data_IF_960575179921
#
_entry.id   IF_960575179921
#
_cell.length_a   1.000
_cell.length_b   1.000
_cell.length_c   1.000
_cell.angle_alpha   90.00
_cell.angle_beta   90.00
_cell.angle_gamma   90.00
#
_symmetry.space_group_name_H-M   'P 1'
#
loop_
_entity.id
_entity.type
_entity.pdbx_description
1 polymer ?
#
# COMPACT_ATOMS: atom_id res chain seq x y z
N UNK A 1 -39.87 -7.41 -6.57
CA UNK A 1 -39.26 -6.38 -7.49
C UNK A 1 -38.02 -6.00 -6.88
N UNK A 2 -36.72 -6.25 -7.17
CA UNK A 2 -35.43 -5.88 -7.24
C UNK A 2 -34.90 -4.64 -8.20
N UNK A 3 -34.51 -3.70 -7.40
CA UNK A 3 -34.18 -2.71 -8.39
C UNK A 3 -32.72 -3.25 -8.84
N UNK A 4 -33.22 -2.96 -10.39
CA UNK A 4 -31.88 -3.48 -11.38
C UNK A 4 -31.25 -1.70 -11.38
N UNK A 5 -29.96 -1.53 -9.97
CA UNK A 5 -29.35 -0.72 -9.89
C UNK A 5 -28.47 -1.19 -11.08
N UNK A 6 -28.53 -0.22 -12.24
CA UNK A 6 -27.16 -0.52 -13.50
C UNK A 6 -26.01 -0.47 -12.60
N UNK A 7 -25.29 -1.47 -13.38
CA UNK A 7 -23.49 -1.42 -12.81
C UNK A 7 -22.79 -0.26 -12.44
N UNK A 8 -23.00 0.49 -13.18
CA UNK A 8 -22.16 1.85 -13.81
C UNK A 8 -22.70 2.86 -12.53
N UNK A 9 -24.09 2.73 -12.21
CA UNK A 9 -24.17 3.75 -11.15
C UNK A 9 -23.83 2.97 -9.97
N UNK A 10 -23.71 1.72 -9.47
CA UNK A 10 -22.87 0.93 -8.17
C UNK A 10 -21.50 1.23 -8.20
N UNK A 11 -20.79 1.17 -9.43
CA UNK A 11 -19.40 1.38 -9.92
C UNK A 11 -19.26 2.93 -9.28
N UNK A 12 -20.14 4.10 -9.65
CA UNK A 12 -19.91 5.52 -9.29
C UNK A 12 -20.46 5.49 -7.22
N UNK A 13 -21.24 5.09 -7.33
CA UNK A 13 -21.45 5.24 -5.92
C UNK A 13 -20.42 4.81 -4.61
N UNK A 14 -20.01 3.37 -5.67
CA UNK A 14 -18.47 2.75 -4.70
C UNK A 14 -17.24 3.77 -4.47
N UNK A 15 -16.97 4.71 -5.33
CA UNK A 15 -15.84 5.70 -5.38
C UNK A 15 -16.66 7.07 -3.98
N UNK A 16 -17.65 6.99 -3.39
CA UNK A 16 -18.26 7.88 -2.46
C UNK A 16 -18.36 7.01 -1.20
N UNK A 17 -17.86 5.61 -1.18
CA UNK A 17 -17.78 4.79 0.02
C UNK A 17 -16.86 4.87 0.82
N UNK A 18 -16.87 4.98 2.37
CA UNK A 18 -15.69 4.93 3.17
C UNK A 18 -14.92 3.11 2.97
N UNK A 19 -13.83 3.54 3.42
CA UNK A 19 -12.90 2.41 3.41
C UNK A 19 -13.90 1.32 4.17
N UNK A 20 -14.87 1.46 5.23
CA UNK A 20 -15.08 0.49 6.24
C UNK A 20 -16.74 -0.33 5.07
N UNK A 21 -17.03 0.40 4.44
CA UNK A 21 -18.20 0.25 3.03
C UNK A 21 -17.73 -0.06 2.42
N UNK A 22 -16.59 -0.16 1.68
CA UNK A 22 -15.82 -0.71 0.54
C UNK A 22 -15.39 -2.22 1.28
N UNK A 23 -15.09 -2.16 2.56
CA UNK A 23 -14.61 -3.89 3.10
C UNK A 23 -15.74 -4.88 3.11
N UNK A 24 -17.53 -3.98 3.51
CA UNK A 24 -18.18 -5.13 3.41
C UNK A 24 -18.56 -5.29 2.15
N UNK A 25 -18.74 -4.21 1.12
CA UNK A 25 -19.30 -4.91 -0.04
C UNK A 25 -17.94 -5.64 -0.76
N UNK A 26 -16.91 -5.76 -0.16
CA UNK A 26 -15.84 -6.66 -0.76
C UNK A 26 -16.34 -7.80 -0.37
N UNK A 27 -17.08 -8.18 0.41
CA UNK A 27 -17.36 -9.55 1.56
C UNK A 27 -18.50 -9.79 1.12
N UNK A 28 -19.78 -9.43 0.42
CA UNK A 28 -20.92 -9.59 -0.24
C UNK A 28 -21.27 -9.60 -1.41
N UNK A 29 -20.18 -8.83 -2.14
CA UNK A 29 -20.41 -9.06 -3.64
C UNK A 29 -19.17 -9.47 -4.34
N UNK A 30 -18.86 -10.76 -5.18
CA UNK A 30 -18.04 -10.78 -6.11
C UNK A 30 -17.84 -9.80 -7.41
N UNK A 31 -18.90 -9.53 -7.56
CA UNK A 31 -18.71 -8.64 -8.79
C UNK A 31 -18.49 -7.36 -8.44
N UNK A 32 -18.70 -6.40 -7.15
CA UNK A 32 -18.15 -5.31 -7.12
C UNK A 32 -17.08 -5.60 -5.93
N UNK A 33 -16.35 -6.61 -5.85
CA UNK A 33 -14.82 -7.05 -5.45
C UNK A 33 -14.07 -6.11 -5.39
N UNK A 34 -13.72 -6.34 -7.44
CA UNK A 34 -12.41 -6.18 -7.57
C UNK A 34 -12.37 -4.40 -7.79
N UNK A 35 -13.60 -4.01 -7.89
CA UNK A 35 -13.30 -2.70 -8.06
C UNK A 35 -13.46 -1.81 -6.55
N UNK A 36 -14.56 -2.66 -5.49
CA UNK A 36 -14.14 -2.05 -4.05
C UNK A 36 -13.11 -2.29 -3.59
N UNK A 37 -11.86 -3.13 -3.90
CA UNK A 37 -10.85 -3.54 -3.88
C UNK A 37 -9.59 -2.37 -4.44
N UNK A 38 -10.31 -2.05 -5.17
CA UNK A 38 -8.79 -1.59 -6.27
C UNK A 38 -9.00 0.10 -5.98
N UNK A 39 -10.69 0.36 -5.18
CA UNK A 39 -10.94 1.68 -4.41
C UNK A 39 -10.37 1.90 -3.48
N UNK A 40 -10.65 0.56 -2.44
CA UNK A 40 -9.81 0.77 -0.99
C UNK A 40 -8.23 0.90 -0.61
N UNK A 41 -7.81 0.64 -2.18
CA UNK A 41 -6.05 0.34 -2.09
C UNK A 41 -5.77 1.95 -2.69
N UNK A 42 -6.65 2.39 -3.52
CA UNK A 42 -6.59 3.78 -3.72
C UNK A 42 -6.27 4.90 -2.91
N UNK A 43 -6.58 4.35 -1.51
CA UNK A 43 -6.66 5.34 -0.27
C UNK A 43 -4.98 4.78 0.74
N UNK A 44 -4.78 5.68 1.30
CA UNK A 44 -3.31 5.36 1.69
C UNK A 44 -3.85 4.01 2.57
N UNK A 45 -2.06 3.04 2.68
CA UNK A 45 -2.40 1.64 3.72
C UNK A 45 -1.23 2.00 4.57
N UNK A 46 -2.39 1.89 5.56
CA UNK A 46 -1.87 2.50 6.77
C UNK A 46 -1.48 1.40 7.75
N UNK A 47 0.07 1.16 7.49
CA UNK A 47 0.70 -0.22 8.77
C UNK A 47 0.96 0.14 9.70
N UNK A 48 0.20 0.06 10.84
CA UNK A 48 0.55 0.14 12.24
C UNK A 48 0.26 -0.63 13.11
N UNK A 49 -0.22 -0.11 14.26
CA UNK A 49 0.09 -1.01 15.98
C UNK A 49 -1.54 -1.62 15.76
N UNK A 50 -2.54 -1.27 15.50
CA UNK A 50 -3.99 -1.62 15.09
C UNK A 50 -4.36 -2.53 14.26
N UNK A 51 -3.29 -2.45 13.72
CA UNK A 51 -3.78 -3.08 11.54
C UNK A 51 -3.40 -4.28 12.01
N UNK A 52 -4.48 -5.67 11.38
CA UNK A 52 -3.69 -6.97 11.26
C UNK A 52 -2.70 -6.89 10.15
N UNK A 53 -1.98 -6.93 10.25
CA UNK A 53 -0.66 -6.65 9.15
C UNK A 53 -0.79 -7.76 8.56
N UNK A 54 -0.94 -9.26 8.77
CA UNK A 54 -0.64 -10.22 8.25
C UNK A 54 -2.19 -10.17 7.41
N UNK A 55 -3.44 -10.11 7.84
CA UNK A 55 -4.25 -9.32 7.33
C UNK A 55 -4.03 -8.54 5.86
N UNK A 56 -3.11 -7.33 5.86
CA UNK A 56 -3.50 -6.48 5.09
C UNK A 56 -2.67 -7.22 3.62
N UNK A 57 -1.49 -7.89 4.21
CA UNK A 57 -0.51 -8.69 3.40
C UNK A 57 -1.09 -9.64 2.77
N UNK A 58 -1.23 -10.44 3.57
CA UNK A 58 -2.72 -11.43 2.79
C UNK A 58 -3.44 -11.18 1.77
N UNK A 59 -4.29 -9.53 2.16
CA UNK A 59 -5.21 -9.33 1.17
C UNK A 59 -4.44 -8.87 0.14
N UNK A 60 -3.62 -8.20 -0.26
CA UNK A 60 -2.64 -7.09 -0.81
C UNK A 60 -2.15 -8.60 -1.98
N UNK A 61 -1.72 -9.94 -1.46
CA UNK A 61 -0.67 -10.15 -1.96
C UNK A 61 -1.35 -11.53 -2.89
N UNK A 62 -2.94 -11.94 -2.67
CA UNK A 62 -3.93 -12.66 -2.81
C UNK A 62 -4.10 -12.74 -4.36
N UNK A 63 -4.30 -13.63 -4.66
CA UNK A 63 -4.62 -13.66 -6.62
C UNK A 63 -3.12 -13.35 -7.42
N UNK A 64 -1.66 -13.65 -7.15
CA UNK A 64 -1.13 -13.62 -7.07
C UNK A 64 -0.24 -12.03 -7.47
N UNK A 65 -0.81 -11.68 -6.38
CA UNK A 65 0.00 -10.23 -6.14
C UNK A 65 -1.07 -8.78 -7.14
N UNK A 66 -2.22 -9.65 -7.85
CA UNK A 66 -2.95 -8.65 -8.79
C UNK A 66 -3.13 -7.46 -8.25
N UNK A 67 -3.51 -7.09 -6.79
CA UNK A 67 -3.92 -6.22 -6.28
C UNK A 67 -2.30 -5.06 -5.56
N UNK A 68 -1.13 -5.66 -6.15
CA UNK A 68 -0.42 -4.45 -5.34
C UNK A 68 0.29 -3.45 -6.45
N UNK A 69 -0.26 -3.63 -7.93
CA UNK A 69 -0.43 -2.31 -8.52
C UNK A 69 -1.16 -0.95 -8.24
N UNK A 70 -2.54 -1.55 -7.23
CA UNK A 70 -3.46 -0.68 -6.74
C UNK A 70 -3.04 0.34 -5.85
N UNK A 71 -2.08 -0.39 -4.99
CA UNK A 71 -1.49 0.62 -4.02
C UNK A 71 -0.63 1.76 -4.76
N UNK A 72 -1.20 3.35 -4.25
CA UNK A 72 -0.18 4.35 -4.33
C UNK A 72 0.04 4.77 -3.28
N UNK A 73 -0.34 4.55 -1.92
CA UNK A 73 0.30 5.35 -0.72
C UNK A 73 0.22 4.54 -0.05
N UNK A 74 1.52 4.08 0.92
CA UNK A 74 1.87 3.30 1.50
C UNK A 74 2.56 4.07 2.82
N UNK A 75 1.74 4.20 3.43
CA UNK A 75 2.01 4.54 5.37
C UNK A 75 2.88 3.40 6.38
N UNK A 76 3.93 3.16 6.68
CA UNK A 76 4.44 2.70 7.80
C UNK A 76 4.78 3.02 8.92
N UNK A 77 3.73 2.63 10.22
CA UNK A 77 3.80 3.56 11.36
C UNK A 77 4.78 2.83 12.15
N UNK A 78 5.11 1.95 12.37
CA UNK A 78 5.46 0.97 12.96
C UNK A 78 6.92 -0.21 12.32
N UNK A 79 7.81 -0.58 13.61
CA UNK A 79 8.48 -1.79 13.16
C UNK A 79 7.95 -3.13 13.18
N UNK A 80 8.14 -3.27 11.64
CA UNK A 80 7.49 -4.46 10.66
C UNK A 80 8.62 -5.94 11.37
N UNK A 81 7.66 -6.65 11.30
CA UNK A 81 8.48 -7.85 11.73
C UNK A 81 8.34 -9.35 10.91
N UNK A 82 7.44 -9.17 10.08
CA UNK A 82 7.36 -10.02 8.90
C UNK A 82 8.07 -9.72 7.84
N UNK A 83 9.54 -10.73 7.68
CA UNK A 83 10.41 -10.81 6.45
C UNK A 83 9.74 -10.97 5.22
N UNK A 84 8.29 -10.68 4.88
CA UNK A 84 8.24 -11.16 3.74
C UNK A 84 7.22 -10.17 2.95
N UNK A 85 7.31 -8.56 3.61
CA UNK A 85 6.63 -7.44 2.93
C UNK A 85 7.54 -6.93 1.86
N UNK A 86 8.75 -7.01 1.61
CA UNK A 86 9.57 -7.09 0.72
C UNK A 86 9.44 -7.51 -0.72
N UNK A 87 9.09 -8.56 -0.67
CA UNK A 87 8.42 -9.51 -1.68
C UNK A 87 7.34 -9.08 -2.44
N UNK A 88 6.48 -8.28 -1.41
CA UNK A 88 5.03 -7.53 -2.15
C UNK A 88 5.47 -6.31 -2.69
N UNK A 89 6.81 -5.55 -2.14
CA UNK A 89 6.64 -4.01 -2.70
C UNK A 89 7.50 -4.20 -4.16
N UNK A 90 8.17 -4.81 -4.31
CA UNK A 90 8.31 -5.33 -6.04
C UNK A 90 7.22 -4.96 -7.01
N UNK A 91 5.95 -5.69 -6.71
CA UNK A 91 4.60 -5.67 -7.09
C UNK A 91 3.97 -4.03 -7.29
N UNK A 92 4.58 -3.21 -6.28
CA UNK A 92 3.56 -2.34 -5.88
C UNK A 92 3.94 -1.12 -6.85
N UNK A 93 3.96 -1.29 -7.97
CA UNK A 93 5.28 -0.58 -8.78
C UNK A 93 3.96 0.76 -9.90
N UNK A 94 3.05 0.89 -8.87
CA UNK A 94 2.20 2.30 -9.09
C UNK A 94 2.28 3.31 -7.63
N UNK A 95 3.38 2.76 -6.46
CA UNK A 95 3.29 3.43 -5.33
C UNK A 95 3.89 4.95 -5.39
N UNK A 96 3.46 5.58 -4.96
CA UNK A 96 3.47 7.16 -5.58
C UNK A 96 3.89 7.73 -4.22
N UNK A 97 3.66 7.45 -3.24
CA UNK A 97 4.19 8.07 -2.05
C UNK A 97 4.29 6.83 -0.66
N UNK A 98 5.51 7.56 -0.21
CA UNK A 98 5.75 6.22 1.06
C UNK A 98 6.34 7.02 2.40
N UNK A 99 5.49 7.21 3.32
CA UNK A 99 5.39 7.03 4.64
C UNK A 99 6.49 6.52 5.30
N UNK A 100 7.68 6.63 6.12
CA UNK A 100 8.96 5.58 6.96
C UNK A 100 8.16 6.60 8.20
N UNK A 101 8.32 6.18 9.09
CA UNK A 101 7.90 6.27 10.53
C UNK A 101 9.36 5.61 11.32
N UNK A 102 9.83 6.07 11.94
CA UNK A 102 11.26 5.34 12.11
C UNK A 102 12.43 4.68 11.36
N UNK A 103 12.10 5.07 9.91
CA UNK A 103 13.02 4.69 9.07
C UNK A 103 14.23 4.11 9.43
N UNK A 104 15.22 4.77 10.58
CA UNK A 104 16.16 4.33 10.12
C UNK A 104 16.34 3.06 10.87
N UNK A 105 15.65 2.86 12.06
CA UNK A 105 15.49 1.52 12.60
C UNK A 105 14.66 0.41 11.73
N UNK A 106 13.95 0.51 10.64
CA UNK A 106 13.09 -0.19 9.67
C UNK A 106 14.42 -0.48 9.00
N UNK A 107 14.64 0.72 8.46
CA UNK A 107 15.96 0.15 7.26
C UNK A 107 17.19 -1.06 7.66
N UNK A 108 17.57 -0.63 9.44
CA UNK A 108 18.53 -1.06 10.08
C UNK A 108 17.85 -2.51 9.67
N UNK A 109 16.52 -2.84 10.57
CA UNK A 109 16.23 -4.31 10.94
C UNK A 109 16.06 -5.05 9.66
N UNK A 110 15.14 -4.58 8.29
CA UNK A 110 15.26 -5.06 7.18
C UNK A 110 15.95 -4.34 5.71
N UNK A 111 17.11 -4.61 5.71
CA UNK A 111 17.96 -4.03 4.76
C UNK A 111 16.99 -4.66 3.21
N UNK A 112 16.81 -5.90 3.33
CA UNK A 112 15.87 -6.08 1.55
C UNK A 112 14.60 -5.30 1.53
N UNK A 113 13.97 -4.49 2.14
CA UNK A 113 12.89 -3.81 2.27
C UNK A 113 13.42 -2.28 1.79
N UNK A 114 14.65 -1.95 2.67
CA UNK A 114 14.90 -0.67 1.67
C UNK A 114 15.66 -1.02 0.34
N UNK A 115 16.00 -1.72 -0.05
CA UNK A 115 16.57 -2.43 -1.52
C UNK A 115 15.43 -2.19 -2.08
N UNK A 116 14.38 -2.97 -1.89
CA UNK A 116 13.09 -2.77 -2.79
C UNK A 116 12.36 -1.75 -2.60
N UNK A 117 12.46 -0.58 -1.81
CA UNK A 117 11.88 1.00 -1.73
C UNK A 117 13.11 1.75 -2.68
N UNK A 118 14.27 1.44 -3.18
CA UNK A 118 15.27 1.53 -3.55
C UNK A 118 14.84 1.18 -4.90
N UNK A 119 14.38 0.37 -5.30
CA UNK A 119 13.85 -0.13 -6.71
C UNK A 119 13.05 0.11 -7.28
N UNK A 120 12.03 1.22 -6.58
CA UNK A 120 10.84 1.87 -7.12
C UNK A 120 11.06 2.52 -8.26
N UNK A 121 10.48 3.08 -9.41
CA UNK A 121 10.92 4.09 -10.32
C UNK A 121 9.60 5.00 -10.19
N UNK A 122 8.42 4.69 -9.49
CA UNK A 122 7.26 5.79 -9.23
C UNK A 122 6.82 6.64 -7.99
N UNK A 123 8.18 6.58 -7.10
CA UNK A 123 7.79 7.22 -5.49
C UNK A 123 7.92 8.52 -6.37
N UNK A 124 6.79 9.10 -5.96
CA UNK A 124 6.79 10.69 -5.89
C UNK A 124 7.12 11.57 -4.59
N UNK A 125 6.94 11.17 -3.58
CA UNK A 125 6.93 11.74 -1.96
C UNK A 125 7.13 10.57 -1.36
N UNK A 126 8.29 11.40 -0.66
CA UNK A 126 9.17 10.39 0.47
C UNK A 126 8.54 11.16 1.63
N UNK A 127 8.38 10.87 3.11
CA UNK A 127 8.41 11.13 4.14
C UNK A 127 9.43 9.88 5.08
N UNK A 128 10.38 10.41 5.43
CA UNK A 128 11.34 9.62 6.89
C UNK A 128 11.65 10.31 7.86
N UNK A 129 10.41 9.54 8.95
CA UNK A 129 10.72 9.94 10.13
C UNK A 129 11.76 9.53 10.82
N UNK A 130 12.90 10.20 11.83
CA UNK A 130 14.32 9.39 12.33
C UNK A 130 15.01 9.06 11.65
N UNK A 131 14.77 9.50 9.93
CA UNK A 131 16.12 9.12 8.94
C UNK A 131 17.81 9.11 9.81
N UNK A 132 18.28 8.37 9.55
CA UNK A 132 19.49 8.23 10.18
C UNK A 132 20.54 8.07 8.59
N UNK A 133 22.29 7.10 8.56
CA UNK A 133 22.91 7.21 7.62
C UNK A 133 22.43 6.33 6.70
N UNK A 134 21.88 4.57 7.13
CA UNK A 134 20.76 4.00 6.16
C UNK A 134 19.81 4.25 5.26
N UNK A 135 19.06 5.00 5.84
CA UNK A 135 18.24 5.74 4.81
C UNK A 135 18.80 6.43 4.15
N UNK A 136 19.33 7.84 4.50
CA UNK A 136 20.20 8.13 3.46
C UNK A 136 21.14 7.65 2.73
N UNK A 137 21.35 6.44 2.60
CA UNK A 137 22.07 5.48 1.78
C UNK A 137 20.78 4.65 1.16
N UNK A 138 19.67 4.63 1.10
CA UNK A 138 18.43 3.70 0.59
C UNK A 138 18.08 5.28 -0.33
N UNK A 139 17.90 6.15 0.27
CA UNK A 139 17.20 8.10 -0.48
C UNK A 139 18.42 7.95 -1.63
N UNK A 140 19.91 7.62 -1.54
CA UNK A 140 20.45 7.80 -2.17
C UNK A 140 20.38 6.89 -3.52
N UNK A 141 20.30 5.37 -3.48
CA UNK A 141 20.00 4.57 -3.92
C UNK A 141 18.50 4.32 -4.89
N UNK A 142 18.08 5.21 -4.59
CA UNK A 142 16.38 5.02 -5.25
C UNK A 142 16.48 5.16 -6.49
N UNK A 143 16.27 4.47 -7.42
CA UNK A 143 15.56 4.70 -8.88
C UNK A 143 14.45 5.77 -9.41
N UNK A 144 13.52 6.31 -8.34
CA UNK A 144 12.49 7.15 -8.18
C UNK A 144 13.32 8.46 -8.33
N UNK A 145 12.24 9.19 -9.30
CA UNK A 145 12.17 10.85 -9.12
C UNK A 145 11.54 11.78 -8.10
N UNK A 146 12.15 11.27 -7.04
CA UNK A 146 11.55 12.24 -5.69
C UNK A 146 11.38 13.49 -6.27
N UNK A 147 10.04 14.12 -5.79
CA UNK A 147 9.57 15.70 -5.87
C UNK A 147 9.30 16.12 -4.60
N UNK A 148 8.91 15.29 -3.96
CA UNK A 148 9.18 15.99 -2.22
C UNK A 148 9.49 14.88 -1.74
N UNK A 149 10.85 15.40 -0.84
CA UNK A 149 11.30 14.83 0.93
C UNK A 149 11.58 15.18 1.87
#
# INVERSE_FOLDING_TARGET
MAPLLHYDILLEVLRHCDSSTLCALMSVSRSLHEEAARLFLSDPVVLGECTDLESVIRFISVDNGRRLPYVRDLDIQLLWQSEELHLCIGGMINLQRLNLNDAENLVENHPKLADAFAALEGIEQLVALNAGQLTCAMLRNMRSRLRSV
#
